data_IF_666083524839
#
_entry.id   IF_666083524839
#
_cell.length_a   1.000
_cell.length_b   1.000
_cell.length_c   1.000
_cell.angle_alpha   90.00
_cell.angle_beta   90.00
_cell.angle_gamma   90.00
#
_symmetry.space_group_name_H-M   'P 1'
#
loop_
_entity.id
_entity.type
_entity.pdbx_description
1 polymer ?
#
# COMPACT_ATOMS: atom_id res chain seq x y z
N UNK A 1 18.20 41.33 -4.67
CA UNK A 1 17.56 41.52 -3.35
C UNK A 1 16.51 42.14 -3.74
N UNK A 2 15.32 41.12 -3.37
CA UNK A 2 14.82 39.53 -3.70
C UNK A 2 13.57 39.69 -4.59
N UNK A 3 13.35 39.56 -5.35
CA UNK A 3 12.37 38.95 -6.03
C UNK A 3 11.46 37.92 -5.18
N UNK A 4 10.77 38.22 -4.53
CA UNK A 4 10.40 36.83 -4.20
C UNK A 4 8.77 36.63 -5.18
N UNK A 5 8.69 35.26 -5.79
CA UNK A 5 7.85 34.95 -7.14
C UNK A 5 6.19 34.42 -6.68
N UNK A 6 5.20 35.38 -7.18
CA UNK A 6 3.84 35.67 -6.72
C UNK A 6 3.40 34.30 -6.13
N UNK A 7 3.05 34.02 -5.21
CA UNK A 7 2.68 33.03 -4.64
C UNK A 7 1.18 32.49 -5.44
N UNK A 8 1.35 31.74 -6.13
CA UNK A 8 0.19 31.37 -7.36
C UNK A 8 -0.57 30.96 -6.72
N UNK A 9 -1.81 31.83 -5.88
CA UNK A 9 -3.41 32.08 -5.80
C UNK A 9 -3.88 31.49 -7.28
N UNK A 10 -3.85 30.19 -7.30
CA UNK A 10 -5.21 29.27 -8.55
C UNK A 10 -6.32 29.28 -7.84
N UNK A 11 -7.61 29.97 -8.28
CA UNK A 11 -8.86 29.48 -7.95
C UNK A 11 -9.20 28.42 -8.82
N UNK A 12 -9.78 27.60 -8.23
CA UNK A 12 -11.26 27.05 -8.72
C UNK A 12 -11.65 25.84 -8.27
N UNK A 13 -11.97 25.74 -6.31
CA UNK A 13 -12.81 24.86 -6.07
C UNK A 13 -12.63 23.26 -5.94
N UNK A 14 -11.70 22.94 -6.25
CA UNK A 14 -11.63 21.29 -6.23
C UNK A 14 -10.56 20.85 -6.33
N UNK A 15 -9.60 19.74 -5.69
CA UNK A 15 -8.37 19.22 -6.26
C UNK A 15 -8.00 19.02 -7.21
N UNK A 16 -6.23 19.51 -7.58
CA UNK A 16 -5.51 19.44 -8.66
C UNK A 16 -5.71 17.85 -9.19
N UNK A 17 -6.08 17.68 -10.77
CA UNK A 17 -6.09 16.16 -10.97
C UNK A 17 -4.50 15.66 -11.07
N UNK A 18 -4.76 14.34 -10.92
CA UNK A 18 -3.47 13.50 -10.96
C UNK A 18 -2.84 14.02 -11.98
N UNK A 19 -3.35 14.07 -13.20
CA UNK A 19 -2.36 14.30 -14.76
C UNK A 19 -1.95 15.88 -14.48
N UNK A 20 -2.30 16.72 -13.88
CA UNK A 20 -1.81 18.08 -13.92
C UNK A 20 -0.37 17.60 -12.45
N UNK A 21 -0.83 17.50 -11.49
CA UNK A 21 0.08 16.91 -10.55
C UNK A 21 1.09 16.20 -11.15
N UNK A 22 0.87 15.19 -11.83
CA UNK A 22 2.41 14.35 -12.77
C UNK A 22 3.07 15.43 -13.36
N UNK A 23 2.77 16.02 -14.35
CA UNK A 23 3.18 16.95 -15.15
C UNK A 23 3.81 17.98 -14.42
N UNK A 24 3.39 18.66 -13.61
CA UNK A 24 4.36 19.56 -12.67
C UNK A 24 5.96 18.83 -12.36
N UNK A 25 4.99 17.80 -11.49
CA UNK A 25 6.35 17.27 -10.76
C UNK A 25 7.28 16.31 -11.75
N UNK A 26 6.60 15.78 -12.33
CA UNK A 26 7.93 15.45 -14.22
C UNK A 26 8.75 16.92 -14.06
N UNK A 27 8.32 17.72 -13.97
CA UNK A 27 9.24 19.09 -14.16
C UNK A 27 9.96 19.03 -13.24
N UNK A 28 10.00 18.92 -11.76
CA UNK A 28 10.89 19.05 -10.49
C UNK A 28 10.00 19.93 -9.71
N UNK A 29 8.77 20.36 -9.69
CA UNK A 29 7.71 20.69 -8.74
C UNK A 29 7.67 20.41 -7.67
N UNK A 30 8.31 20.24 -6.46
CA UNK A 30 8.13 19.55 -5.79
C UNK A 30 7.28 19.77 -4.77
N UNK A 31 5.95 20.59 -4.58
CA UNK A 31 5.03 20.90 -4.08
C UNK A 31 3.60 19.90 -5.17
N UNK A 32 3.99 20.11 -5.89
CA UNK A 32 3.45 19.21 -6.70
C UNK A 32 3.26 17.83 -6.69
N UNK A 33 4.40 17.43 -6.05
CA UNK A 33 5.05 16.09 -5.76
C UNK A 33 4.44 16.03 -4.31
N UNK A 34 4.62 16.95 -3.50
CA UNK A 34 3.77 16.70 -2.21
C UNK A 34 2.76 16.41 -1.78
N UNK A 35 1.72 16.92 -2.87
CA UNK A 35 0.68 16.63 -3.11
C UNK A 35 0.10 15.39 -3.06
N UNK A 36 0.86 14.84 -4.23
CA UNK A 36 0.87 12.95 -4.80
C UNK A 36 0.95 12.15 -3.35
N UNK A 37 2.26 12.64 -2.53
CA UNK A 37 2.51 11.86 -1.27
C UNK A 37 1.51 12.09 -0.15
N UNK A 38 0.59 13.37 -0.15
CA UNK A 38 -0.23 13.50 0.87
C UNK A 38 -1.50 12.44 0.32
N UNK A 39 -2.05 12.72 -1.07
CA UNK A 39 -3.00 11.97 -1.39
C UNK A 39 -2.95 10.07 -1.56
N UNK A 40 -1.63 9.65 -1.95
CA UNK A 40 -1.70 8.20 -1.42
C UNK A 40 -0.93 7.56 -0.82
N UNK A 41 -0.31 8.30 0.40
CA UNK A 41 0.81 8.29 1.24
C UNK A 41 -0.06 7.05 2.40
N UNK A 42 -1.17 7.86 2.34
CA UNK A 42 -2.34 6.59 3.70
C UNK A 42 -2.39 5.73 3.35
N UNK A 43 -2.82 5.67 1.92
CA UNK A 43 -3.12 4.23 1.25
C UNK A 43 -2.48 3.50 1.51
N UNK A 44 -0.72 4.64 0.67
CA UNK A 44 -0.03 3.37 0.29
C UNK A 44 0.92 2.11 1.53
N UNK A 45 0.80 3.08 2.74
CA UNK A 45 1.41 2.63 4.09
C UNK A 45 0.61 1.97 4.79
N UNK A 46 -0.84 1.99 4.62
CA UNK A 46 -2.32 0.89 5.15
C UNK A 46 -1.94 -0.14 4.51
N UNK A 47 -1.66 -0.25 3.35
CA UNK A 47 -1.15 -1.89 2.65
C UNK A 47 0.33 -2.15 2.87
N UNK A 48 1.34 -1.57 2.53
CA UNK A 48 2.43 -2.05 3.49
C UNK A 48 2.63 -2.27 4.66
N UNK A 49 2.12 -1.92 5.36
CA UNK A 49 1.95 -2.00 6.62
C UNK A 49 1.01 -3.86 7.24
N UNK A 50 -0.19 -4.00 6.36
CA UNK A 50 -0.56 -5.72 6.28
C UNK A 50 -0.18 -6.57 5.19
N UNK A 51 1.09 -6.51 4.84
CA UNK A 51 2.31 -6.84 3.91
C UNK A 51 3.36 -6.97 4.48
N UNK A 52 3.59 -6.48 5.86
CA UNK A 52 4.74 -6.26 6.58
C UNK A 52 4.64 -6.67 7.93
N UNK A 53 5.50 -7.22 8.63
CA UNK A 53 4.98 -7.69 10.07
C UNK A 53 5.85 -7.05 11.08
N UNK A 54 6.61 -6.09 10.36
CA UNK A 54 7.42 -4.88 10.67
C UNK A 54 7.27 -3.48 10.83
N UNK A 55 6.73 -2.46 11.89
CA UNK A 55 6.19 -1.31 11.50
C UNK A 55 7.42 -0.05 11.03
N UNK A 56 8.25 -0.21 11.27
CA UNK A 56 9.24 0.21 10.31
C UNK A 56 9.53 0.14 9.28
N UNK A 57 9.51 -1.06 8.77
CA UNK A 57 9.61 -1.19 7.46
C UNK A 57 8.76 -1.08 6.68
N UNK A 58 7.30 -0.98 7.04
CA UNK A 58 6.41 -0.04 6.08
C UNK A 58 6.43 1.09 5.78
N UNK A 59 6.70 2.20 6.69
CA UNK A 59 7.71 3.42 6.33
C UNK A 59 8.61 3.56 5.45
N UNK A 60 9.41 3.18 5.77
CA UNK A 60 11.18 2.81 4.40
C UNK A 60 10.76 2.22 3.43
N UNK A 61 9.55 1.34 3.11
CA UNK A 61 9.46 0.97 1.59
C UNK A 61 8.34 2.29 1.30
N UNK A 62 7.67 2.76 1.81
CA UNK A 62 6.63 3.64 1.30
C UNK A 62 7.51 4.81 0.65
N UNK A 63 8.61 4.97 1.45
CA UNK A 63 9.30 6.31 1.37
C UNK A 63 10.44 5.94 0.14
N UNK A 64 10.68 4.57 0.26
CA UNK A 64 11.34 4.29 -0.83
C UNK A 64 10.94 3.93 -2.24
N UNK A 65 9.40 3.58 -2.21
CA UNK A 65 8.73 3.81 -3.31
C UNK A 65 7.99 5.03 -4.31
N UNK A 66 7.92 6.19 -2.92
CA UNK A 66 8.35 7.81 -3.49
C UNK A 66 9.54 7.92 -3.97
N UNK A 67 10.34 8.15 -3.94
CA UNK A 67 11.74 8.27 -3.91
C UNK A 67 11.93 7.38 -5.73
N UNK A 68 11.48 6.28 -5.66
CA UNK A 68 11.27 5.12 -7.18
C UNK A 68 10.64 5.96 -7.56
N UNK A 69 9.32 6.40 -7.44
CA UNK A 69 8.30 7.28 -8.05
C UNK A 69 8.72 8.99 -8.87
N UNK A 70 9.64 9.27 -7.76
CA UNK A 70 10.02 10.57 -8.00
C UNK A 70 11.17 10.83 -9.19
N UNK A 71 11.78 10.04 -9.33
CA UNK A 71 13.23 9.36 -10.24
C UNK A 71 12.63 8.91 -11.46
N UNK A 72 11.38 8.46 -11.70
CA UNK A 72 10.86 7.46 -13.00
C UNK A 72 9.03 8.27 -12.90
N UNK A 73 9.17 9.73 -12.41
CA UNK A 73 7.62 9.96 -13.01
C UNK A 73 7.21 10.53 -14.52
N UNK A 74 8.81 11.04 -14.98
CA UNK A 74 9.07 11.42 -16.28
C UNK A 74 8.69 10.37 -17.35
N UNK A 75 8.90 9.08 -16.45
CA UNK A 75 8.27 7.63 -17.67
C UNK A 75 6.67 7.46 -17.46
N UNK A 76 5.94 7.90 -16.75
CA UNK A 76 5.00 7.57 -16.46
C UNK A 76 3.69 8.06 -17.48
N UNK A 77 3.64 7.04 -18.75
CA UNK A 77 2.70 7.52 -19.95
C UNK A 77 1.53 7.74 -19.83
N UNK A 78 1.08 7.22 -18.32
CA UNK A 78 -1.18 7.65 -18.47
C UNK A 78 -1.20 6.33 -18.55
N UNK A 79 -0.52 5.31 -18.99
CA UNK A 79 -1.28 3.86 -19.49
C UNK A 79 -2.13 3.09 -18.31
N UNK A 80 -2.05 3.66 -17.37
CA UNK A 80 -2.51 3.22 -16.21
C UNK A 80 -3.22 4.55 -15.11
N UNK A 81 -3.78 4.55 -13.85
CA UNK A 81 -4.13 5.25 -13.21
C UNK A 81 -2.63 5.98 -12.12
N UNK A 82 -2.84 7.04 -11.63
CA UNK A 82 -1.27 7.33 -10.93
C UNK A 82 -1.61 6.51 -9.63
N UNK A 83 -2.92 6.43 -9.07
CA UNK A 83 -2.69 5.20 -7.52
C UNK A 83 -2.45 3.84 -8.72
N UNK A 84 -2.50 3.29 -9.61
CA UNK A 84 -1.83 2.26 -9.95
C UNK A 84 -0.43 2.09 -9.84
N UNK A 85 -0.41 2.79 -10.99
CA UNK A 85 1.41 2.86 -10.48
C UNK A 85 2.26 2.62 -9.37
N UNK A 86 1.65 3.84 -8.84
CA UNK A 86 2.01 4.14 -7.19
C UNK A 86 2.23 2.46 -6.51
N UNK A 87 1.29 2.02 -6.69
CA UNK A 87 1.03 0.43 -5.65
C UNK A 87 1.71 -0.31 -6.24
N UNK A 88 1.90 -0.54 -7.47
CA UNK A 88 3.38 -1.04 -8.24
C UNK A 88 4.69 -0.76 -7.62
N UNK A 89 4.73 0.24 -7.65
CA UNK A 89 6.12 0.50 -6.96
C UNK A 89 6.04 0.39 -5.49
N UNK A 90 5.22 0.23 -4.51
CA UNK A 90 5.37 -0.27 -2.77
C UNK A 90 4.96 -1.62 -3.62
N UNK A 91 4.34 -2.76 -4.18
CA UNK A 91 4.13 -3.72 -4.35
C UNK A 91 5.95 -4.36 -4.52
N UNK A 92 6.79 -3.77 -5.41
CA UNK A 92 7.85 -4.16 -5.43
C UNK A 92 8.61 -3.92 -4.68
N UNK A 93 8.72 -2.77 -3.73
CA UNK A 93 9.30 -2.67 -2.43
C UNK A 93 9.05 -3.61 -1.54
N UNK A 94 8.21 -4.07 -0.99
CA UNK A 94 7.80 -4.95 -0.03
C UNK A 94 8.07 -6.47 -0.97
N UNK A 95 8.11 -6.95 -1.89
CA UNK A 95 8.98 -7.97 -2.64
C UNK A 95 10.33 -7.96 -1.97
N UNK A 96 11.05 -6.90 -2.84
CA UNK A 96 12.16 -6.37 -2.10
C UNK A 96 12.88 -6.47 -0.50
N UNK A 97 11.85 -6.04 0.04
CA UNK A 97 12.29 -6.36 1.54
C UNK A 97 11.84 -7.89 1.97
N UNK A 98 10.94 -8.27 1.61
CA UNK A 98 11.08 -9.09 2.29
C UNK A 98 12.20 -10.62 1.84
N UNK A 99 12.63 -10.44 0.23
CA UNK A 99 13.70 -10.98 0.09
C UNK A 99 14.75 -10.97 0.65
N UNK A 100 15.02 -9.89 1.07
CA UNK A 100 16.66 -9.13 2.04
C UNK A 100 16.59 -9.71 3.10
N UNK A 101 15.66 -10.26 3.90
CA UNK A 101 14.85 -10.56 4.83
C UNK A 101 15.46 -12.14 4.96
N UNK A 102 14.84 -12.46 4.10
CA UNK A 102 14.88 -14.41 4.09
C UNK A 102 16.34 -14.82 3.55
N UNK A 103 17.21 -13.97 3.73
CA UNK A 103 18.69 -13.75 3.18
C UNK A 103 19.35 -13.32 4.03
N UNK A 104 19.13 -12.66 5.03
CA UNK A 104 19.75 -12.49 6.24
C UNK A 104 20.24 -13.74 7.69
N UNK A 105 21.45 -13.80 8.01
CA UNK A 105 22.16 -14.70 8.54
C UNK A 105 20.90 -14.87 10.25
N UNK A 106 20.89 -16.34 10.77
CA UNK A 106 20.31 -16.63 11.80
C UNK A 106 20.64 -15.77 13.35
N UNK A 107 21.48 -15.14 13.13
CA UNK A 107 21.87 -14.49 14.43
C UNK A 107 21.00 -13.19 14.78
N UNK A 108 20.23 -12.61 13.98
CA UNK A 108 19.55 -11.33 14.25
C UNK A 108 18.17 -11.99 14.01
N UNK A 109 17.63 -12.95 14.31
CA UNK A 109 16.12 -13.48 14.48
C UNK A 109 15.66 -13.66 15.89
N UNK A 110 15.32 -12.36 16.55
CA UNK A 110 14.09 -11.91 17.17
C UNK A 110 12.81 -12.77 16.44
N UNK A 111 12.23 -13.25 16.72
CA UNK A 111 11.05 -13.34 16.20
C UNK A 111 10.17 -12.17 17.15
N UNK A 112 10.23 -11.25 16.79
CA UNK A 112 9.64 -10.02 17.27
C UNK A 112 7.97 -10.53 16.58
N UNK A 113 7.41 -10.77 17.48
CA UNK A 113 5.71 -11.15 16.94
C UNK A 113 4.88 -10.23 18.45
N UNK A 114 5.63 -9.08 17.23
CA UNK A 114 4.92 -7.29 18.37
C UNK A 114 3.39 -6.88 17.91
N UNK A 115 2.70 -7.55 18.81
CA UNK A 115 1.37 -7.30 18.73
C UNK A 115 0.44 -5.98 18.16
N UNK A 116 -0.66 -6.31 18.06
CA UNK A 116 -1.48 -5.58 17.09
C UNK A 116 -1.98 -4.45 18.61
N UNK A 117 -1.16 -3.39 18.86
CA UNK A 117 -1.64 -2.52 19.77
C UNK A 117 -3.30 -1.48 19.10
N UNK A 118 -3.95 -1.83 19.29
CA UNK A 118 -5.57 -1.12 18.88
C UNK A 118 -5.81 -0.48 20.14
N UNK A 119 -5.98 0.94 20.18
CA UNK A 119 -6.73 1.43 21.05
C UNK A 119 -7.79 2.17 20.76
N UNK A 120 -8.96 1.48 21.28
CA UNK A 120 -10.52 2.54 21.37
C UNK A 120 -11.22 1.70 21.94
N UNK A 121 -12.08 2.50 23.16
CA UNK A 121 -13.43 2.66 23.92
C UNK A 121 -13.85 1.11 24.44
N UNK A 122 -14.13 0.72 26.02
CA UNK A 122 -13.80 0.03 25.98
C UNK A 122 -14.94 -1.44 26.40
N UNK A 123 -16.67 -1.03 25.81
CA UNK A 123 -17.31 -2.31 26.12
C UNK A 123 -17.94 -2.57 24.49
N UNK A 124 -17.54 -1.49 23.19
CA UNK A 124 -18.28 -2.57 22.32
C UNK A 124 -16.82 -2.86 21.12
N UNK A 125 -15.51 -2.49 21.98
CA UNK A 125 -14.56 -2.37 21.21
C UNK A 125 -13.88 -3.98 21.72
N UNK A 126 -14.14 -4.56 22.39
CA UNK A 126 -13.53 -6.19 23.02
C UNK A 126 -13.79 -6.82 21.17
N UNK A 127 -14.96 -6.65 21.02
CA UNK A 127 -15.25 -7.84 20.28
C UNK A 127 -15.05 -7.85 18.98
N UNK A 128 -15.08 -6.46 18.50
CA UNK A 128 -14.08 -5.63 17.08
C UNK A 128 -13.02 -6.12 17.06
N UNK A 129 -12.30 -6.01 18.40
CA UNK A 129 -10.93 -5.82 18.52
C UNK A 129 -9.91 -7.25 18.30
N UNK A 130 -11.03 -8.57 19.04
CA UNK A 130 -10.69 -10.12 18.61
C UNK A 130 -11.04 -10.10 17.38
N UNK A 131 -11.86 -9.91 16.63
CA UNK A 131 -12.28 -9.84 15.26
C UNK A 131 -10.90 -9.50 14.47
N UNK A 132 -10.56 -8.45 14.57
CA UNK A 132 -9.26 -7.63 14.05
C UNK A 132 -8.37 -8.70 13.99
N UNK A 133 -8.00 -8.83 15.12
CA UNK A 133 -6.95 -9.53 15.54
C UNK A 133 -7.00 -11.07 15.39
N UNK A 134 -7.88 -11.95 14.86
CA UNK A 134 -7.98 -13.02 14.25
C UNK A 134 -7.83 -12.83 12.73
N UNK A 135 -8.87 -12.10 12.05
CA UNK A 135 -8.27 -11.28 10.57
C UNK A 135 -7.21 -10.91 10.43
N UNK A 136 -6.34 -10.27 11.19
CA UNK A 136 -4.80 -10.25 11.28
C UNK A 136 -3.71 -11.42 11.03
N UNK A 137 -4.25 -12.28 12.46
CA UNK A 137 -3.38 -13.51 12.35
C UNK A 137 -3.74 -14.55 10.83
N UNK A 138 -5.14 -14.39 10.37
CA UNK A 138 -5.76 -15.09 9.41
C UNK A 138 -5.48 -14.68 7.83
N UNK A 139 -4.76 -13.32 7.90
CA UNK A 139 -4.35 -12.89 6.60
C UNK A 139 -2.93 -13.60 6.51
N UNK A 140 -2.09 -13.14 7.91
CA UNK A 140 -0.38 -13.56 8.20
C UNK A 140 -0.41 -14.65 7.50
N UNK A 141 -1.13 -15.78 7.69
CA UNK A 141 -1.19 -17.47 6.82
C UNK A 141 -0.95 -17.21 5.66
N UNK A 142 -2.03 -16.65 5.03
CA UNK A 142 -2.13 -16.19 3.66
C UNK A 142 -0.65 -16.13 2.94
N UNK A 143 -0.35 -16.63 1.25
CA UNK A 143 0.45 -16.77 0.64
C UNK A 143 0.74 -15.23 0.41
N UNK A 144 1.86 -15.03 0.05
CA UNK A 144 2.10 -13.65 -0.72
C UNK A 144 0.87 -13.04 -1.38
N UNK A 145 0.88 -13.78 -2.68
CA UNK A 145 0.39 -13.24 -3.83
C UNK A 145 -1.08 -12.90 -3.67
N UNK A 146 -1.58 -13.60 -2.50
CA UNK A 146 -3.47 -14.13 -1.84
C UNK A 146 -3.53 -12.98 -1.28
N UNK A 147 -2.63 -12.85 -0.14
CA UNK A 147 -2.76 -11.34 0.53
C UNK A 147 -2.43 -10.43 -0.12
N UNK A 148 -1.82 -9.93 -0.69
CA UNK A 148 -1.76 -9.02 -1.76
C UNK A 148 -2.82 -8.60 -2.42
N UNK A 149 -3.28 -9.96 -3.25
CA UNK A 149 -4.64 -9.70 -4.13
C UNK A 149 -5.96 -8.94 -3.45
N UNK A 150 -5.74 -9.97 -1.95
CA UNK A 150 -7.36 -9.88 -1.48
C UNK A 150 -7.24 -7.77 -1.00
N UNK A 151 -6.27 -7.56 -0.39
CA UNK A 151 -5.53 -6.24 -0.02
C UNK A 151 -5.95 -5.36 -0.53
N UNK A 152 -5.62 -5.51 -2.02
CA UNK A 152 -5.85 -4.46 -3.13
C UNK A 152 -7.03 -4.46 -3.42
N UNK A 153 -8.33 -5.91 -2.95
CA UNK A 153 -9.28 -5.50 -3.46
C UNK A 153 -10.08 -5.09 -2.35
N UNK A 154 -10.24 -5.81 -1.65
CA UNK A 154 -11.31 -5.46 -0.34
C UNK A 154 -10.92 -4.18 0.61
N UNK A 155 -9.64 -3.92 0.69
CA UNK A 155 -9.39 -2.46 1.24
C UNK A 155 -9.50 -1.51 0.29
N UNK A 156 -8.20 -1.53 -0.65
CA UNK A 156 -8.12 -0.44 -1.46
C UNK A 156 -9.09 -0.46 -2.89
N UNK A 157 -9.89 -1.71 -3.16
CA UNK A 157 -11.31 -1.02 -3.65
C UNK A 157 -10.70 -1.42 -5.27
N UNK A 158 -9.22 -1.79 -5.51
CA UNK A 158 -8.83 -1.98 -7.03
C UNK A 158 -9.45 -3.12 -7.85
N UNK A 159 -9.72 -2.86 -9.30
CA UNK A 159 -10.37 -3.40 -9.79
C UNK A 159 -9.47 -4.83 -10.18
N UNK A 160 -9.66 -6.12 -10.83
CA UNK A 160 -8.89 -7.37 -11.06
C UNK A 160 -7.82 -6.69 -11.92
N UNK A 161 -8.63 -5.89 -13.35
CA UNK A 161 -6.95 -5.64 -13.89
C UNK A 161 -6.04 -4.49 -13.66
N UNK A 162 -6.49 -3.51 -12.56
CA UNK A 162 -5.27 -2.60 -11.73
C UNK A 162 -4.38 -3.81 -10.93
N UNK A 163 -5.09 -4.58 -10.05
CA UNK A 163 -4.90 -5.34 -9.18
C UNK A 163 -3.34 -6.56 -10.33
N UNK A 164 -4.38 -6.85 -11.42
CA UNK A 164 -3.27 -7.54 -12.05
C UNK A 164 -2.12 -6.89 -12.99
N UNK A 165 -2.00 -5.67 -12.93
CA UNK A 165 -0.70 -4.82 -13.28
C UNK A 165 -0.26 -4.43 -11.96
N UNK A 166 -0.42 -4.49 -10.97
CA UNK A 166 0.41 -4.24 -9.87
C UNK A 166 0.96 -5.50 -9.01
N UNK A 167 0.68 -6.73 -9.54
CA UNK A 167 1.09 -7.80 -9.06
C UNK A 167 1.61 -8.86 -9.76
N UNK A 168 1.70 -7.70 -11.46
CA UNK A 168 2.20 -9.15 -12.38
C UNK A 168 1.74 -9.97 -12.77
N UNK A 169 -0.07 -9.89 -12.80
CA UNK A 169 -0.77 -10.80 -12.85
C UNK A 169 -1.68 -11.28 -13.99
N UNK A 170 -2.33 -12.14 -14.77
CA UNK A 170 -3.79 -11.90 -15.24
C UNK A 170 -4.64 -11.51 -14.70
N UNK A 171 -6.09 -10.64 -15.08
CA UNK A 171 -6.99 -10.84 -14.19
C UNK A 171 -7.50 -11.90 -13.65
N UNK A 172 -7.44 -12.76 -14.58
CA UNK A 172 -7.74 -14.15 -14.44
C UNK A 172 -7.03 -15.42 -13.35
N UNK A 173 -5.85 -14.68 -12.92
CA UNK A 173 -5.05 -15.14 -11.86
C UNK A 173 -5.39 -14.32 -10.68
N UNK A 174 -5.78 -13.05 -10.87
CA UNK A 174 -6.03 -12.47 -9.77
C UNK A 174 -7.39 -12.71 -9.30
N UNK A 175 -8.34 -13.24 -10.09
CA UNK A 175 -9.93 -14.06 -9.39
C UNK A 175 -9.27 -15.55 -8.66
N UNK A 176 -8.33 -16.33 -9.04
CA UNK A 176 -8.03 -17.50 -8.76
C UNK A 176 -7.31 -16.88 -6.87
N UNK A 177 -6.57 -16.20 -7.12
CA UNK A 177 -6.14 -15.87 -6.07
C UNK A 177 -6.74 -15.03 -5.00
N UNK A 178 -7.82 -14.44 -5.51
CA UNK A 178 -8.98 -13.89 -4.12
C UNK A 178 -10.06 -15.21 -4.25
N UNK A 179 -9.87 -16.11 -4.50
CA UNK A 179 -10.78 -17.36 -4.34
C UNK A 179 -10.46 -18.08 -3.68
N UNK A 180 -9.23 -18.10 -3.28
CA UNK A 180 -8.32 -19.01 -2.56
C UNK A 180 -8.04 -18.00 -1.24
N UNK A 181 -7.65 -17.05 -1.64
CA UNK A 181 -8.23 -16.20 0.11
C UNK A 181 -8.98 -16.29 0.41
N UNK A 182 -10.15 -16.28 0.01
CA UNK A 182 -11.71 -16.44 0.68
C UNK A 182 -11.53 -17.32 1.27
N UNK A 183 -11.85 -18.63 1.08
CA UNK A 183 -11.41 -19.94 1.16
C UNK A 183 -10.85 -20.31 2.58
N UNK A 184 -9.64 -19.59 2.37
CA UNK A 184 -9.07 -19.65 3.92
C UNK A 184 -9.11 -19.32 4.65
N UNK A 185 -9.91 -17.61 4.77
CA UNK A 185 -9.94 -17.03 5.57
C UNK A 185 -11.48 -17.18 6.16
N UNK A 186 -12.09 -17.96 4.99
CA UNK A 186 -13.71 -18.55 5.96
C UNK A 186 -13.42 -19.67 6.28
N UNK A 187 -12.34 -20.34 6.39
CA UNK A 187 -12.22 -21.50 7.05
C UNK A 187 -11.53 -21.34 8.44
N UNK A 188 -10.51 -20.15 8.52
CA UNK A 188 -10.06 -19.83 9.73
C UNK A 188 -10.63 -18.49 10.95
N UNK A 189 -11.42 -18.12 10.14
CA UNK A 189 -13.05 -16.78 10.77
C UNK A 189 -14.11 -17.60 10.77
N UNK A 190 -14.34 -19.12 11.41
CA UNK A 190 -15.39 -20.02 11.08
C UNK A 190 -16.45 -19.34 12.40
N UNK A 191 -15.41 -19.57 13.60
CA UNK A 191 -16.05 -19.15 15.13
C UNK A 191 -16.61 -17.64 15.11
N UNK A 192 -16.60 -17.02 13.84
CA UNK A 192 -17.01 -15.44 13.43
C UNK A 192 -18.41 -15.77 12.83
N UNK A 193 -18.50 -16.48 12.04
CA UNK A 193 -19.57 -16.66 11.18
C UNK A 193 -20.78 -17.19 11.81
#
# INVERSE_FOLDING_TARGET
MTDDPPGRVMSDGGPLSDHVLVSNAALGDTDAFELIVARYGPEMFRYARNMLSDHGAAEEVVQDAFVAAWKGLDTFRGDSKLRTWLFSMVSHKVVDHRRKRAVAPAEDWVFERRSTDARADPEVSVTNDDFMADLGRALAELPYRQRACWLLREVEGMTHPEIGQIMTLSASAVRGHLVRARATLSERLAAWQ
#
